data_IF_961469801514
#
_entry.id   IF_961469801514
#
_cell.length_a   1.000
_cell.length_b   1.000
_cell.length_c   1.000
_cell.angle_alpha   90.00
_cell.angle_beta   90.00
_cell.angle_gamma   90.00
#
_symmetry.space_group_name_H-M   'P 1'
#
loop_
_entity.id
_entity.type
_entity.pdbx_description
1 polymer ?
#
# COMPACT_ATOMS: atom_id res chain seq x y z
N UNK A 1 18.88 -3.39 -10.59
CA UNK A 1 17.82 -2.79 -9.18
C UNK A 1 16.59 -2.28 -8.88
N UNK A 2 15.75 -2.67 -8.23
CA UNK A 2 14.20 -2.85 -8.31
C UNK A 2 13.80 -1.65 -7.52
N UNK A 3 13.38 -0.37 -8.26
CA UNK A 3 12.54 0.75 -7.38
C UNK A 3 11.38 0.39 -6.75
N UNK A 4 11.16 1.02 -5.50
CA UNK A 4 9.74 0.70 -5.07
C UNK A 4 9.06 1.78 -4.35
N UNK A 5 8.19 2.59 -4.54
CA UNK A 5 8.25 3.52 -3.85
C UNK A 5 6.02 3.55 -3.44
N UNK A 6 6.04 3.98 -2.22
CA UNK A 6 4.86 4.23 -1.00
C UNK A 6 4.26 5.70 -1.16
N UNK A 7 3.72 5.87 -1.95
CA UNK A 7 2.97 7.51 -1.67
C UNK A 7 1.81 7.10 -1.01
N UNK A 8 1.76 7.98 0.26
CA UNK A 8 0.92 7.79 1.58
C UNK A 8 0.05 9.19 1.87
N UNK A 9 -0.72 9.31 2.35
CA UNK A 9 -1.33 10.32 2.34
C UNK A 9 -1.11 10.75 4.01
N UNK A 10 -0.74 9.85 4.60
CA UNK A 10 -0.15 10.29 6.19
C UNK A 10 1.27 11.56 6.21
N UNK A 11 1.50 10.98 7.16
CA UNK A 11 2.47 12.17 7.97
C UNK A 11 3.67 12.04 6.79
N UNK A 12 4.62 12.84 6.29
CA UNK A 12 5.99 12.81 6.07
C UNK A 12 6.76 12.88 6.70
N UNK A 13 6.36 12.98 8.14
CA UNK A 13 7.51 12.74 9.46
C UNK A 13 8.21 11.05 9.35
N UNK A 14 7.15 10.13 8.68
CA UNK A 14 7.39 9.09 8.35
C UNK A 14 7.88 8.56 7.52
N UNK A 15 8.34 9.65 6.63
CA UNK A 15 9.47 9.16 4.96
C UNK A 15 10.78 8.36 5.23
N UNK A 16 10.79 7.38 4.64
CA UNK A 16 12.04 7.03 4.24
C UNK A 16 13.01 6.41 2.94
N UNK A 17 13.92 5.90 3.07
CA UNK A 17 14.53 5.23 2.04
C UNK A 17 15.94 4.36 2.11
N UNK A 18 15.54 3.57 2.19
CA UNK A 18 16.51 2.11 2.32
C UNK A 18 16.61 1.35 1.03
N UNK A 19 17.62 0.61 1.39
CA UNK A 19 17.98 -0.85 0.75
C UNK A 19 17.58 -2.00 1.55
N UNK A 20 16.90 -2.96 0.39
CA UNK A 20 17.11 -3.95 1.61
C UNK A 20 16.89 -5.40 0.30
N UNK A 21 17.16 -6.21 0.45
CA UNK A 21 17.25 -7.23 -0.20
C UNK A 21 15.97 -8.83 0.24
N UNK A 22 15.12 -8.91 -1.10
CA UNK A 22 14.18 -9.79 -1.07
C UNK A 22 14.51 -10.77 -1.86
N UNK A 23 14.15 -12.50 -1.60
CA UNK A 23 14.19 -13.34 -2.88
C UNK A 23 15.58 -13.40 -3.68
N UNK A 24 16.88 -13.02 -2.68
CA UNK A 24 18.01 -12.57 -3.55
C UNK A 24 17.93 -11.48 -4.97
N UNK A 25 16.79 -10.85 -4.55
CA UNK A 25 16.83 -9.55 -5.25
C UNK A 25 16.70 -8.04 -4.70
N UNK A 26 17.57 -6.95 -5.51
CA UNK A 26 18.00 -6.00 -4.51
C UNK A 26 17.16 -5.04 -5.25
N UNK A 27 16.73 -4.34 -3.70
CA UNK A 27 15.23 -3.37 -3.74
C UNK A 27 15.60 -1.91 -3.20
N UNK A 28 15.21 -0.93 -3.64
CA UNK A 28 15.42 0.47 -3.08
C UNK A 28 13.88 0.52 -2.29
N UNK A 29 13.55 1.26 -1.71
CA UNK A 29 12.27 1.33 -1.20
C UNK A 29 11.77 2.93 -0.59
N UNK A 30 11.67 3.35 -0.94
CA UNK A 30 11.06 4.78 -0.61
C UNK A 30 10.16 5.19 -0.32
N UNK A 31 9.55 5.70 1.05
CA UNK A 31 8.06 6.07 1.40
C UNK A 31 8.36 7.63 1.58
N UNK A 32 6.97 8.48 0.59
CA UNK A 32 6.64 9.61 0.45
C UNK A 32 4.89 10.00 1.18
N UNK A 33 5.32 10.93 2.41
CA UNK A 33 3.93 10.96 2.90
C UNK A 33 3.95 12.50 2.32
N UNK A 34 2.34 12.79 1.98
CA UNK A 34 1.57 13.97 1.84
C UNK A 34 0.77 14.87 2.73
N UNK A 35 0.92 14.36 3.82
CA UNK A 35 0.11 15.11 4.46
C UNK A 35 -1.64 15.44 4.35
N UNK A 36 -2.21 14.36 3.92
CA UNK A 36 -3.51 14.79 4.24
C UNK A 36 -3.74 15.17 2.28
N UNK A 37 -2.42 15.93 1.60
CA UNK A 37 -2.55 16.43 1.10
C UNK A 37 -2.90 15.86 -0.60
N UNK A 38 -4.17 15.81 -1.11
CA UNK A 38 -4.65 14.71 -2.42
C UNK A 38 -3.77 15.39 -3.20
N UNK A 39 -3.96 16.13 -3.90
CA UNK A 39 -3.12 17.04 -4.99
C UNK A 39 -1.73 17.00 -4.93
N UNK A 40 -0.70 16.95 -3.71
CA UNK A 40 0.27 16.00 -3.54
C UNK A 40 0.60 14.84 -4.10
N UNK A 41 0.00 13.88 -3.51
CA UNK A 41 -0.32 12.66 -4.11
C UNK A 41 -0.11 12.11 -5.32
N UNK A 42 -1.65 13.18 -6.28
CA UNK A 42 -1.49 12.73 -7.48
C UNK A 42 -0.43 13.36 -8.34
N UNK A 43 0.18 14.21 -8.00
CA UNK A 43 1.57 14.82 -8.85
C UNK A 43 2.39 13.28 -8.56
N UNK A 44 2.76 13.27 -7.29
CA UNK A 44 4.05 12.05 -6.88
C UNK A 44 3.83 11.03 -7.57
N UNK A 45 2.40 10.36 -8.27
CA UNK A 45 1.86 9.28 -8.85
C UNK A 45 2.35 9.52 -10.33
N UNK A 46 1.66 10.84 -10.93
CA UNK A 46 2.09 11.15 -11.74
C UNK A 46 3.92 11.05 -12.46
N UNK A 47 4.74 11.39 -11.19
CA UNK A 47 6.05 11.45 -11.44
C UNK A 47 6.65 9.89 -11.42
N UNK A 48 6.16 9.66 -10.59
CA UNK A 48 6.93 7.85 -9.94
C UNK A 48 6.05 6.84 -10.75
N UNK A 49 5.65 7.10 -12.04
CA UNK A 49 4.99 6.00 -12.72
C UNK A 49 6.37 6.00 -13.82
N UNK A 50 7.11 6.70 -14.17
CA UNK A 50 7.84 6.23 -14.68
C UNK A 50 8.85 6.08 -14.72
N UNK A 51 9.24 6.17 -13.45
CA UNK A 51 10.83 5.94 -11.93
C UNK A 51 10.42 4.73 -11.20
N UNK A 52 9.71 4.17 -11.06
CA UNK A 52 9.47 3.05 -9.88
C UNK A 52 8.82 1.55 -10.63
N UNK A 53 9.05 0.29 -10.38
CA UNK A 53 8.93 -0.54 -10.86
C UNK A 53 7.15 -1.35 -10.88
N UNK A 54 7.18 -0.28 -9.25
CA UNK A 54 6.07 -0.23 -7.97
C UNK A 54 5.56 0.55 -7.35
N UNK A 55 4.26 0.40 -7.14
CA UNK A 55 3.96 2.00 -6.53
C UNK A 55 2.90 1.42 -5.33
N UNK A 56 3.13 1.52 -3.68
CA UNK A 56 2.21 1.79 -2.91
C UNK A 56 1.39 2.70 -2.97
N UNK A 57 0.32 3.05 -2.28
CA UNK A 57 -0.74 3.58 -1.74
C UNK A 57 -0.66 3.49 -0.65
N UNK A 58 -0.56 4.47 0.21
CA UNK A 58 -0.90 4.48 2.00
C UNK A 58 -1.58 5.38 2.65
N UNK A 59 -2.29 4.75 3.51
CA UNK A 59 -3.45 5.78 3.85
C UNK A 59 -4.41 5.83 3.26
N UNK A 60 -5.08 5.76 2.40
CA UNK A 60 -6.15 5.90 1.18
C UNK A 60 -7.35 4.68 2.22
N UNK A 61 -8.81 5.38 1.69
CA UNK A 61 -10.07 4.64 2.05
C UNK A 61 -9.79 3.37 1.26
N UNK A 62 -9.92 2.10 2.24
CA UNK A 62 -9.94 0.33 1.75
C UNK A 62 -10.75 0.40 1.24
N UNK A 63 -10.95 -0.62 -0.11
CA UNK A 63 -11.79 -1.36 -0.49
C UNK A 63 -12.07 -2.46 0.19
N UNK A 64 -13.14 -2.78 0.39
CA UNK A 64 -13.49 -3.92 1.55
C UNK A 64 -14.87 -5.01 0.37
N UNK A 65 -14.76 -6.63 0.90
CA UNK A 65 -15.94 -7.02 0.63
C UNK A 65 -16.47 -7.63 1.91
N UNK A 66 -17.81 -7.18 2.04
CA UNK A 66 -18.78 -7.66 2.80
C UNK A 66 -19.78 -8.96 2.30
N UNK A 67 -19.03 -10.55 2.55
CA UNK A 67 -19.92 -11.82 2.20
C UNK A 67 -19.28 -11.75 0.50
N UNK A 68 -20.25 -11.60 -0.41
CA UNK A 68 -20.33 -11.87 -1.78
C UNK A 68 -20.08 -10.19 -2.26
N UNK A 69 -19.89 -8.96 -2.13
CA UNK A 69 -20.33 -8.06 -1.76
C UNK A 69 -18.76 -7.13 -1.71
N UNK A 70 -18.77 -6.23 -3.16
CA UNK A 70 -17.53 -5.77 -3.20
C UNK A 70 -18.01 -4.00 -3.19
N UNK A 71 -17.17 -3.51 -2.16
CA UNK A 71 -17.44 -1.79 -1.73
C UNK A 71 -16.16 -0.96 -2.46
N UNK A 72 -15.95 -0.37 -3.73
CA UNK A 72 -15.08 -0.10 -4.38
C UNK A 72 -14.99 1.03 -3.50
N UNK A 73 -13.98 1.64 -3.71
CA UNK A 73 -13.74 3.14 -3.29
C UNK A 73 -13.14 4.02 -4.44
N UNK A 74 -14.37 5.02 -4.84
CA UNK A 74 -13.87 5.50 -6.32
C UNK A 74 -12.47 6.87 -5.86
N UNK A 75 -12.51 7.31 -4.74
CA UNK A 75 -11.07 8.24 -4.27
C UNK A 75 -9.88 7.36 -4.39
N UNK A 76 -9.75 5.95 -3.76
CA UNK A 76 -8.31 5.43 -4.15
C UNK A 76 -8.57 4.59 -5.64
N UNK A 77 -9.51 4.41 -6.59
CA UNK A 77 -9.67 4.02 -7.42
C UNK A 77 -8.76 5.33 -8.95
N UNK A 78 -9.20 6.31 -8.49
CA UNK A 78 -9.08 7.73 -9.19
C UNK A 78 -7.45 7.84 -9.19
N UNK A 79 -7.00 7.40 -7.65
CA UNK A 79 -5.20 7.77 -7.63
C UNK A 79 -4.49 6.23 -7.94
N UNK A 80 -5.05 5.14 -8.29
CA UNK A 80 -4.85 4.14 -8.90
C UNK A 80 -4.48 4.29 -10.08
N UNK A 81 -5.20 4.18 -10.91
CA UNK A 81 -5.44 5.00 -12.38
C UNK A 81 -3.81 5.74 -12.46
N UNK A 82 -3.52 6.64 -11.98
CA UNK A 82 -2.65 7.68 -11.98
C UNK A 82 -1.05 6.88 -12.02
N UNK A 83 -1.23 5.69 -11.41
CA UNK A 83 0.33 4.83 -11.45
C UNK A 83 0.12 4.32 -13.42
N UNK A 84 -1.03 4.18 -14.18
CA UNK A 84 -1.13 3.96 -15.54
C UNK A 84 -0.90 2.43 -15.35
N UNK A 85 0.58 2.16 -16.35
CA UNK A 85 1.13 0.71 -16.37
C UNK A 85 1.92 0.10 -15.48
N UNK A 86 2.21 1.10 -14.46
CA UNK A 86 3.22 0.77 -13.31
C UNK A 86 2.47 -0.08 -12.44
N UNK A 87 2.52 -1.46 -11.58
CA UNK A 87 1.68 -1.88 -10.70
C UNK A 87 1.39 -1.42 -9.71
N UNK A 88 0.50 -1.19 -9.02
CA UNK A 88 -0.18 -0.39 -7.64
C UNK A 88 -1.18 -1.08 -7.10
N UNK A 89 -0.87 -0.87 -5.78
CA UNK A 89 -1.22 -1.76 -4.60
C UNK A 89 -1.73 -0.73 -3.29
N UNK A 90 -2.56 -1.24 -2.72
CA UNK A 90 -3.14 -0.30 -1.00
C UNK A 90 -2.50 -1.61 -0.04
N UNK A 91 -2.31 -2.34 -0.61
CA UNK A 91 -1.54 -3.68 0.38
C UNK A 91 -3.12 -4.15 1.00
N UNK A 92 -4.21 -3.71 0.79
CA UNK A 92 -5.44 -3.94 1.14
C UNK A 92 -5.95 -6.07 1.14
N UNK A 93 -5.47 -6.37 0.29
CA UNK A 93 -5.67 -7.78 0.32
C UNK A 93 -4.69 -8.62 0.94
N UNK A 94 -3.18 -7.83 1.05
CA UNK A 94 -2.25 -8.45 1.85
C UNK A 94 -2.40 -8.42 3.41
N UNK A 95 -3.57 -7.12 3.61
CA UNK A 95 -3.91 -7.47 5.22
C UNK A 95 -5.37 -8.31 5.16
N UNK A 96 -5.93 -8.49 4.43
CA UNK A 96 -7.14 -9.07 4.80
C UNK A 96 -6.78 -10.56 5.05
N UNK A 97 -6.10 -11.05 4.19
CA UNK A 97 -5.29 -12.52 4.23
C UNK A 97 -4.40 -12.49 5.92
N UNK A 98 -3.70 -11.60 6.10
CA UNK A 98 -2.76 -11.57 7.26
C UNK A 98 -3.46 -11.65 8.52
N UNK A 99 -4.64 -10.51 8.37
CA UNK A 99 -5.63 -10.25 9.69
C UNK A 99 -5.96 -11.40 9.77
N UNK A 100 -6.41 -12.60 8.90
CA UNK A 100 -7.38 -13.54 9.34
C UNK A 100 -6.36 -14.97 9.83
N UNK A 101 -5.18 -14.79 9.42
CA UNK A 101 -4.20 -15.21 9.87
C UNK A 101 -3.42 -14.88 11.27
N UNK A 102 -3.44 -13.57 11.84
CA UNK A 102 -3.46 -12.95 12.96
C UNK A 102 -4.35 -13.55 13.97
N UNK A 103 -5.80 -13.96 13.61
CA UNK A 103 -6.64 -14.14 14.48
C UNK A 103 -5.96 -15.69 15.10
N UNK A 104 -6.22 -16.22 14.10
CA UNK A 104 -5.82 -17.98 13.85
C UNK A 104 -4.48 -18.25 14.83
N UNK A 105 -3.72 -17.58 14.52
CA UNK A 105 -2.41 -17.56 15.44
C UNK A 105 -3.06 -17.41 17.07
N UNK A 106 -3.43 -16.05 17.10
CA UNK A 106 -3.82 -15.46 18.33
C UNK A 106 -4.73 -16.60 19.50
N UNK A 107 -5.42 -17.15 18.43
CA UNK A 107 -6.88 -18.06 18.98
C UNK A 107 -5.97 -19.77 19.50
N UNK A 108 -4.77 -20.37 18.24
CA UNK A 108 -3.83 -21.59 18.67
C UNK A 108 -2.99 -20.92 19.92
N UNK A 109 -2.74 -19.69 19.94
CA UNK A 109 -1.49 -18.99 20.96
C UNK A 109 -1.83 -18.96 22.37
N UNK A 110 -3.27 -18.36 22.86
CA UNK A 110 -3.64 -17.88 23.79
C UNK A 110 -4.66 -18.44 24.34
N UNK A 111 -5.30 -19.20 23.48
CA UNK A 111 -6.66 -20.10 23.81
C UNK A 111 -7.74 -19.38 24.14
N UNK A 112 -9.07 -20.26 24.06
CA UNK A 112 -10.26 -19.40 24.52
C UNK A 112 -10.12 -17.89 23.91
N UNK A 113 -9.97 -17.62 23.07
CA UNK A 113 -10.53 -15.71 22.33
C UNK A 113 -10.97 -16.01 21.46
N UNK A 114 -12.99 -15.71 21.19
CA UNK A 114 -13.44 -15.31 20.55
C UNK A 114 -14.43 -16.50 20.47
#
# INVERSE_FOLDING_TARGET
MKKVVSISLGSSDLDYNFKAKFLNQNFQIVRIGTDSNIRAAEKLLREWRSKADAIGLGMVQGQYWVGTNHFPQHSTRKLEKLAGDTPVSTGARLREIVQEWSLRSAQAELGSIF
#
